data_IF_719374002613
#
_entry.id   IF_719374002613
#
_cell.length_a   1.000
_cell.length_b   1.000
_cell.length_c   1.000
_cell.angle_alpha   90.00
_cell.angle_beta   90.00
_cell.angle_gamma   90.00
#
_symmetry.space_group_name_H-M   'P 1'
#
loop_
_entity.id
_entity.type
_entity.pdbx_description
1 polymer ?
#
# COMPACT_ATOMS: atom_id res chain seq x y z
N UNK A 1 0.52 -33.02 -54.36
CA UNK A 1 0.38 -34.26 -55.02
C UNK A 1 0.56 -35.38 -54.20
N UNK A 2 0.44 -36.00 -54.39
CA UNK A 2 1.04 -37.68 -54.01
C UNK A 2 0.66 -37.95 -51.91
N UNK A 3 -0.30 -38.46 -51.94
CA UNK A 3 -0.53 -39.82 -50.51
C UNK A 3 0.68 -40.79 -50.19
N UNK A 4 0.96 -41.33 -49.17
CA UNK A 4 1.11 -42.66 -48.47
C UNK A 4 1.03 -42.60 -47.02
N UNK A 5 0.05 -43.31 -46.29
CA UNK A 5 -0.42 -44.14 -46.18
C UNK A 5 0.11 -44.96 -44.85
N UNK A 6 -0.66 -45.19 -43.62
CA UNK A 6 -1.02 -45.85 -42.44
C UNK A 6 0.75 -46.93 -42.47
N UNK A 7 0.36 -47.18 -40.84
CA UNK A 7 0.10 -48.11 -40.09
C UNK A 7 -0.26 -48.15 -38.81
N UNK A 8 -0.95 -48.98 -38.71
CA UNK A 8 -1.68 -49.83 -37.72
C UNK A 8 -1.82 -50.35 -36.66
N UNK A 9 -0.86 -50.33 -35.62
CA UNK A 9 -0.44 -51.69 -34.75
C UNK A 9 -1.76 -51.32 -33.57
N UNK A 10 -3.14 -52.64 -33.24
CA UNK A 10 -4.04 -52.44 -32.51
C UNK A 10 -2.88 -53.04 -31.30
N UNK A 11 -3.25 -52.33 -30.24
CA UNK A 11 -2.62 -53.10 -28.89
C UNK A 11 -4.11 -53.08 -28.52
N UNK A 12 -5.25 -53.92 -27.89
CA UNK A 12 -6.18 -53.85 -27.11
C UNK A 12 -5.71 -54.78 -25.77
N UNK A 13 -5.69 -54.13 -24.79
CA UNK A 13 -5.78 -55.34 -23.41
C UNK A 13 -7.10 -54.09 -22.75
N UNK A 14 -7.95 -54.82 -22.36
CA UNK A 14 -8.74 -54.70 -21.45
C UNK A 14 -8.54 -54.23 -19.88
N UNK A 15 -8.64 -53.74 -19.01
CA UNK A 15 -8.29 -53.67 -17.75
C UNK A 15 -10.24 -52.53 -17.15
N UNK A 16 -10.51 -53.55 -16.74
CA UNK A 16 -11.78 -52.79 -16.31
C UNK A 16 -11.48 -53.17 -14.25
N UNK A 17 -12.17 -52.64 -13.84
CA UNK A 17 -11.38 -52.39 -12.00
C UNK A 17 -10.90 -51.22 -12.28
N UNK A 18 -11.21 -50.02 -11.63
CA UNK A 18 -12.42 -49.98 -10.31
C UNK A 18 -12.86 -48.38 -10.08
N UNK A 19 -14.21 -48.40 -10.39
CA UNK A 19 -14.68 -46.95 -9.84
C UNK A 19 -15.89 -47.00 -9.10
N UNK A 20 -15.43 -47.13 -8.11
CA UNK A 20 -16.17 -47.24 -6.21
C UNK A 20 -15.41 -46.38 -5.37
N UNK A 21 -15.90 -45.30 -4.78
CA UNK A 21 -15.40 -44.62 -3.76
C UNK A 21 -14.35 -43.56 -3.89
N UNK A 22 -14.80 -42.72 -4.87
CA UNK A 22 -14.10 -40.90 -4.66
C UNK A 22 -15.75 -40.35 -5.10
N UNK A 23 -16.41 -40.19 -4.39
CA UNK A 23 -17.73 -39.56 -4.29
C UNK A 23 -18.64 -39.23 -2.77
N UNK A 24 -17.68 -39.12 -1.83
CA UNK A 24 -18.44 -39.18 -0.95
C UNK A 24 -17.29 -37.82 0.32
N UNK A 25 -17.11 -37.00 -0.35
CA UNK A 25 -16.43 -36.23 0.37
C UNK A 25 -16.52 -34.37 -0.37
N UNK A 26 -17.34 -34.71 -1.13
CA UNK A 26 -17.75 -33.31 -1.92
C UNK A 26 -19.10 -32.63 -1.51
N UNK A 27 -20.18 -34.03 -0.94
CA UNK A 27 -21.11 -33.43 -0.26
C UNK A 27 -21.55 -32.67 0.72
N UNK A 28 -21.13 -32.91 1.96
CA UNK A 28 -20.97 -32.10 3.00
C UNK A 28 -20.98 -30.79 3.74
N UNK A 29 -20.58 -29.84 2.44
CA UNK A 29 -20.01 -28.37 2.68
C UNK A 29 -21.02 -27.62 1.53
N UNK A 30 -22.28 -28.05 1.21
CA UNK A 30 -23.33 -27.16 0.65
C UNK A 30 -24.57 -27.26 1.32
N UNK A 31 -24.64 -27.11 2.62
CA UNK A 31 -25.87 -27.13 3.20
C UNK A 31 -25.91 -25.95 4.67
N UNK A 32 -25.21 -25.13 4.39
CA UNK A 32 -25.49 -24.10 5.53
C UNK A 32 -25.23 -22.66 5.02
N UNK A 33 -25.89 -22.46 3.68
CA UNK A 33 -26.26 -21.15 3.37
C UNK A 33 -27.44 -20.56 3.60
N UNK A 34 -27.46 -20.53 5.40
CA UNK A 34 -28.45 -19.49 6.06
C UNK A 34 -27.97 -17.84 5.40
N UNK A 35 -29.22 -17.52 4.77
CA UNK A 35 -29.19 -15.92 4.57
C UNK A 35 -28.46 -14.96 5.67
N UNK A 36 -26.63 -14.61 5.42
CA UNK A 36 -26.62 -13.77 6.35
C UNK A 36 -26.59 -12.55 5.74
N UNK A 37 -27.98 -11.83 6.49
CA UNK A 37 -28.35 -10.50 5.97
C UNK A 37 -27.27 -9.46 6.84
N UNK A 38 -26.16 -8.86 6.49
CA UNK A 38 -25.28 -7.91 6.88
C UNK A 38 -26.17 -6.52 7.12
N UNK A 39 -26.92 -5.96 7.96
CA UNK A 39 -27.42 -4.82 8.19
C UNK A 39 -26.11 -4.11 9.06
N UNK A 40 -25.78 -3.27 8.12
CA UNK A 40 -24.47 -2.26 8.66
C UNK A 40 -26.15 -0.38 9.13
N UNK A 41 -26.18 -0.86 10.13
CA UNK A 41 -26.59 0.47 11.28
C UNK A 41 -25.58 1.65 11.22
N UNK A 42 -25.40 1.85 10.35
CA UNK A 42 -24.77 3.90 10.34
C UNK A 42 -25.18 4.48 11.77
N UNK A 43 -24.52 4.02 12.77
CA UNK A 43 -24.65 5.60 13.26
C UNK A 43 -23.84 6.39 13.51
N UNK A 44 -24.61 7.61 13.05
CA UNK A 44 -23.95 9.06 13.28
C UNK A 44 -23.92 9.26 14.50
N UNK A 45 -22.85 8.83 15.37
CA UNK A 45 -22.45 9.81 16.38
C UNK A 45 -21.56 10.84 16.02
N UNK A 46 -22.25 11.98 16.11
CA UNK A 46 -21.11 13.58 16.39
C UNK A 46 -19.75 13.09 16.97
N UNK A 47 -18.78 12.38 16.02
CA UNK A 47 -17.49 12.32 16.26
C UNK A 47 -17.30 13.36 16.43
N UNK A 48 -16.44 13.84 17.55
CA UNK A 48 -15.25 14.64 18.06
C UNK A 48 -14.09 14.89 16.79
N UNK A 49 -13.46 15.99 16.03
CA UNK A 49 -12.64 16.30 15.70
C UNK A 49 -11.25 15.23 15.38
N UNK A 50 -11.92 14.10 14.59
CA UNK A 50 -10.89 13.16 14.32
C UNK A 50 -9.20 13.84 14.32
N UNK A 51 -8.47 12.98 15.52
CA UNK A 51 -6.80 13.68 15.21
C UNK A 51 -6.25 13.48 14.37
N UNK A 52 -5.65 14.49 13.83
CA UNK A 52 -4.54 14.04 12.62
C UNK A 52 -3.18 13.88 13.02
N UNK A 53 -3.19 12.34 11.83
CA UNK A 53 -2.01 11.84 12.12
C UNK A 53 -0.77 12.20 10.88
N UNK A 54 0.18 11.14 10.78
CA UNK A 54 1.30 11.14 9.81
C UNK A 54 1.48 10.30 9.23
N UNK A 55 1.00 9.98 7.93
CA UNK A 55 1.26 9.10 6.99
C UNK A 55 2.48 9.64 6.66
N UNK A 56 3.63 8.56 6.57
CA UNK A 56 4.68 8.93 5.64
C UNK A 56 5.33 7.46 4.89
N UNK A 57 5.59 7.42 3.83
CA UNK A 57 5.97 6.52 2.56
C UNK A 57 7.65 6.93 2.45
N UNK A 58 8.53 5.94 2.23
CA UNK A 58 9.51 6.04 1.17
C UNK A 58 8.99 6.61 -0.46
N UNK A 59 9.83 6.90 -1.33
CA UNK A 59 9.38 6.84 -2.78
C UNK A 59 9.82 5.52 -3.69
N UNK A 60 10.97 4.74 -3.08
CA UNK A 60 11.07 3.51 -3.35
C UNK A 60 9.91 2.31 -2.97
N UNK A 61 9.21 3.04 -1.93
CA UNK A 61 7.89 1.75 -1.35
C UNK A 61 6.84 1.93 -2.36
N UNK A 62 6.79 3.57 -3.65
CA UNK A 62 5.91 3.59 -3.93
C UNK A 62 6.31 3.45 -5.58
N UNK A 63 7.39 3.42 -6.02
CA UNK A 63 8.01 3.09 -7.56
C UNK A 63 9.00 1.77 -7.77
N UNK A 64 8.92 1.07 -6.56
CA UNK A 64 9.91 -0.07 -6.53
C UNK A 64 11.24 -0.06 -7.32
N UNK A 65 11.91 1.44 -7.44
CA UNK A 65 12.93 1.87 -7.99
C UNK A 65 13.88 2.56 -6.79
N UNK A 66 15.21 2.01 -6.80
CA UNK A 66 16.34 2.59 -5.63
C UNK A 66 16.79 4.16 -6.08
N UNK A 67 16.88 4.29 -8.13
CA UNK A 67 17.17 5.77 -8.47
C UNK A 67 16.37 5.98 -9.31
N UNK A 68 16.20 7.34 -9.87
CA UNK A 68 16.28 7.46 -11.04
C UNK A 68 16.88 8.47 -11.75
N UNK A 69 17.35 8.22 -12.81
CA UNK A 69 18.64 9.48 -13.37
C UNK A 69 17.56 10.55 -14.23
N UNK A 70 18.12 11.46 -14.49
CA UNK A 70 17.33 12.66 -15.05
C UNK A 70 18.72 12.96 -15.84
N UNK A 71 18.85 13.19 -16.69
CA UNK A 71 19.61 13.66 -18.21
C UNK A 71 19.20 14.04 -19.24
N UNK A 72 19.93 14.83 -20.40
CA UNK A 72 19.46 15.18 -21.30
C UNK A 72 18.43 14.20 -22.18
N UNK A 73 18.44 13.23 -22.14
CA UNK A 73 17.73 12.14 -23.01
C UNK A 73 16.57 11.89 -22.20
N UNK A 74 16.22 12.01 -20.61
CA UNK A 74 15.35 11.55 -20.04
C UNK A 74 15.30 13.02 -19.12
N UNK A 75 14.81 13.81 -19.36
CA UNK A 75 14.57 15.09 -18.63
C UNK A 75 13.41 15.32 -17.20
N UNK A 76 12.91 14.54 -17.42
CA UNK A 76 11.73 14.18 -16.76
C UNK A 76 11.23 13.04 -16.14
N UNK A 77 10.98 12.95 -15.00
CA UNK A 77 10.41 11.82 -14.69
C UNK A 77 8.77 12.24 -13.38
N UNK A 78 8.26 10.88 -13.70
CA UNK A 78 6.43 10.99 -13.08
C UNK A 78 6.33 10.40 -12.62
N UNK A 79 6.39 10.67 -10.88
CA UNK A 79 5.58 9.65 -9.97
C UNK A 79 4.13 9.42 -9.94
N UNK A 80 3.49 8.91 -10.16
CA UNK A 80 1.97 8.25 -9.83
C UNK A 80 1.91 8.03 -8.65
N UNK A 81 1.16 8.15 -7.77
CA UNK A 81 0.54 7.71 -6.35
C UNK A 81 -0.69 8.14 -6.47
N UNK A 82 -1.43 6.78 -5.58
CA UNK A 82 -2.67 7.19 -4.91
C UNK A 82 -2.61 7.25 -3.44
N UNK A 83 -3.98 8.07 -2.87
CA UNK A 83 -3.74 8.22 -1.28
C UNK A 83 -4.86 7.14 -1.04
N UNK A 84 -4.94 6.47 0.67
CA UNK A 84 -5.77 6.16 1.15
C UNK A 84 -7.27 6.94 0.91
N UNK A 85 -8.19 5.87 0.52
CA UNK A 85 -9.64 6.74 0.03
C UNK A 85 -10.44 7.03 1.52
N UNK A 86 -10.14 6.74 2.38
CA UNK A 86 -10.66 6.64 4.00
C UNK A 86 -10.15 8.02 5.00
N UNK A 87 -9.13 8.76 4.34
CA UNK A 87 -8.68 9.50 4.88
C UNK A 87 -9.06 10.78 4.48
N UNK A 88 -8.86 12.44 5.15
CA UNK A 88 -9.25 13.66 5.08
C UNK A 88 -7.44 14.03 4.87
N UNK A 89 -7.48 14.59 3.93
CA UNK A 89 -6.04 15.20 3.68
C UNK A 89 -5.77 17.10 4.25
N UNK A 90 -4.99 17.44 5.30
CA UNK A 90 -4.73 18.59 5.46
C UNK A 90 -3.37 19.22 4.86
N UNK A 91 -2.79 17.75 4.03
CA UNK A 91 -1.55 18.62 4.04
C UNK A 91 -0.82 17.38 3.26
N UNK A 92 0.29 17.84 2.53
CA UNK A 92 1.67 16.78 1.46
C UNK A 92 2.50 17.52 1.21
N UNK A 93 3.76 17.09 2.14
CA UNK A 93 5.23 17.18 1.76
C UNK A 93 5.95 16.46 1.06
N UNK A 94 6.84 16.87 0.01
CA UNK A 94 7.96 16.13 -0.07
C UNK A 94 9.07 16.13 -0.09
N UNK A 95 9.67 15.18 0.49
CA UNK A 95 11.03 15.18 0.70
C UNK A 95 11.51 14.91 -0.46
N UNK A 96 12.87 14.95 -1.08
CA UNK A 96 13.78 14.92 -2.33
C UNK A 96 15.04 14.71 -1.98
N UNK A 97 15.74 13.76 -2.27
CA UNK A 97 17.06 13.55 -1.60
C UNK A 97 17.89 13.33 -3.34
N UNK A 98 18.93 13.96 -4.07
CA UNK A 98 19.18 14.09 -5.29
C UNK A 98 20.75 14.32 -5.46
N UNK A 99 21.85 13.60 -6.18
CA UNK A 99 22.95 14.34 -6.53
C UNK A 99 23.13 14.20 -7.80
N UNK A 100 24.30 14.96 -7.98
CA UNK A 100 24.89 15.00 -9.77
C UNK A 100 25.79 13.51 -9.88
N UNK A 101 26.05 13.35 -11.05
CA UNK A 101 26.63 12.71 -11.71
C UNK A 101 27.25 13.12 -12.85
N UNK A 102 28.98 12.99 -12.98
CA UNK A 102 29.29 13.89 -14.23
C UNK A 102 29.18 15.76 -14.02
N UNK A 103 29.31 15.96 -15.28
CA UNK A 103 29.78 17.96 -15.31
C UNK A 103 28.36 18.56 -15.28
N UNK A 104 27.55 17.90 -14.07
CA UNK A 104 26.20 18.88 -14.57
C UNK A 104 26.30 20.69 -14.00
N UNK A 105 25.81 21.33 -14.67
CA UNK A 105 26.05 22.52 -14.36
C UNK A 105 24.80 22.92 -13.02
N UNK A 106 26.17 23.82 -12.51
CA UNK A 106 25.61 24.13 -11.18
C UNK A 106 24.66 25.09 -11.23
N UNK A 107 24.21 25.83 -12.21
CA UNK A 107 22.83 26.77 -12.63
C UNK A 107 21.55 26.60 -12.88
N UNK A 108 21.65 24.94 -13.72
CA UNK A 108 20.68 24.39 -13.52
C UNK A 108 19.44 24.12 -12.55
N UNK A 109 18.47 24.84 -12.93
CA UNK A 109 17.23 24.26 -11.86
C UNK A 109 16.79 23.10 -12.21
N UNK A 110 16.33 22.18 -10.96
CA UNK A 110 15.21 21.02 -10.68
C UNK A 110 14.07 21.59 -10.58
N UNK A 111 12.65 21.03 -11.15
CA UNK A 111 11.74 21.62 -11.14
C UNK A 111 10.88 20.60 -10.71
N UNK A 112 10.15 21.09 -9.61
CA UNK A 112 9.36 20.06 -9.04
C UNK A 112 7.66 20.63 -9.65
N UNK A 113 6.59 20.11 -10.25
CA UNK A 113 5.11 20.52 -10.28
C UNK A 113 4.58 19.10 -9.90
N UNK A 114 3.31 19.57 -8.85
CA UNK A 114 2.68 18.43 -8.30
C UNK A 114 0.63 18.95 -8.57
N UNK A 115 0.49 18.02 -9.47
CA UNK A 115 -1.04 17.85 -10.48
C UNK A 115 -0.83 18.81 -11.22
N UNK A 116 0.08 19.15 -11.70
CA UNK A 116 -0.26 20.39 -12.33
C UNK A 116 0.34 21.81 -12.26
N UNK A 117 0.18 22.17 -11.11
CA UNK A 117 0.56 23.24 -10.07
C UNK A 117 1.68 23.51 -10.40
N UNK A 118 2.17 25.20 -11.43
CA UNK A 118 3.54 26.27 -11.39
C UNK A 118 4.40 25.13 -10.47
N UNK A 119 5.70 25.11 -11.79
CA UNK A 119 6.66 24.37 -10.70
C UNK A 119 7.46 25.53 -9.73
N UNK A 120 8.41 24.22 -8.77
CA UNK A 120 8.96 25.21 -8.10
C UNK A 120 10.28 25.01 -8.03
N UNK A 121 11.35 25.80 -8.34
CA UNK A 121 12.45 25.45 -9.04
C UNK A 121 13.31 25.36 -7.76
N UNK A 122 14.13 24.11 -7.72
CA UNK A 122 15.26 23.72 -7.00
C UNK A 122 16.12 23.97 -7.24
N UNK A 123 17.57 24.29 -6.76
CA UNK A 123 19.04 24.66 -7.01
C UNK A 123 20.19 23.91 -6.28
N UNK A 124 20.12 23.07 -7.11
CA UNK A 124 21.07 22.27 -6.31
C UNK A 124 22.88 22.72 -6.27
N UNK A 125 23.18 23.59 -7.04
CA UNK A 125 24.50 24.42 -7.26
C UNK A 125 25.31 23.17 -7.48
N UNK A 126 25.17 21.82 -7.95
CA UNK A 126 26.07 21.15 -8.83
C UNK A 126 26.51 20.37 -7.59
N UNK A 127 25.54 20.02 -6.67
CA UNK A 127 25.89 19.13 -5.60
C UNK A 127 24.80 18.25 -5.00
N UNK A 128 25.10 17.34 -3.93
CA UNK A 128 23.63 16.66 -3.15
C UNK A 128 23.53 17.56 -2.72
N UNK A 129 21.66 17.48 -2.36
CA UNK A 129 20.94 18.25 -1.93
C UNK A 129 19.45 17.35 -1.09
N UNK A 130 19.03 17.71 -0.60
CA UNK A 130 17.89 17.60 0.46
C UNK A 130 17.18 18.76 0.51
N UNK A 131 15.44 18.33 0.06
CA UNK A 131 14.78 19.60 -0.75
C UNK A 131 13.49 18.61 0.24
N UNK A 132 12.64 19.80 1.20
CA UNK A 132 11.16 19.21 1.37
C UNK A 132 10.63 20.19 1.19
N UNK A 133 9.54 19.69 0.24
CA UNK A 133 8.75 20.91 -0.44
C UNK A 133 7.23 21.01 -0.25
N UNK A 134 6.85 21.76 0.04
CA UNK A 134 5.41 21.52 0.99
C UNK A 134 4.44 21.53 -0.85
N UNK A 135 3.60 20.56 -0.96
CA UNK A 135 2.61 20.53 -1.83
C UNK A 135 1.61 21.20 -1.74
N UNK A 136 0.83 21.83 -2.22
CA UNK A 136 -0.44 22.76 -2.50
C UNK A 136 -1.84 21.15 -2.30
N UNK A 137 -2.32 21.21 -1.22
CA UNK A 137 -3.41 20.93 -0.51
C UNK A 137 -4.98 20.93 -1.28
N UNK A 138 -4.73 21.83 -1.95
CA UNK A 138 -5.89 22.23 -2.44
C UNK A 138 -6.30 21.14 -4.13
N UNK A 139 -4.74 20.97 -4.30
CA UNK A 139 -4.65 19.97 -5.10
C UNK A 139 -4.81 18.21 -5.40
N UNK A 140 -4.96 18.27 -3.95
CA UNK A 140 -4.88 16.93 -3.47
C UNK A 140 -6.15 16.08 -4.11
N UNK A 141 -5.68 14.82 -4.55
CA UNK A 141 -7.08 13.86 -5.30
C UNK A 141 -6.95 12.26 -4.53
N UNK A 142 -7.99 11.73 -4.21
CA UNK A 142 -8.12 10.24 -3.86
C UNK A 142 -7.17 9.12 -4.54
N UNK A 143 -7.17 9.35 -6.00
CA UNK A 143 -6.38 9.12 -6.82
C UNK A 143 -5.47 9.53 -7.99
N UNK A 144 -4.96 9.02 -8.97
CA UNK A 144 -4.39 9.77 -10.02
C UNK A 144 -3.05 10.77 -9.62
N UNK A 145 -3.14 10.66 -8.49
CA UNK A 145 -2.06 11.88 -8.07
C UNK A 145 -0.39 12.23 -9.14
N UNK A 146 0.23 13.04 -9.33
CA UNK A 146 1.59 12.77 -9.66
C UNK A 146 2.32 13.52 -9.23
N UNK A 147 3.47 13.96 -8.71
CA UNK A 147 5.02 14.50 -9.08
C UNK A 147 5.55 14.55 -9.68
N UNK A 148 5.99 15.60 -11.05
CA UNK A 148 6.90 15.58 -12.08
C UNK A 148 7.88 16.31 -11.64
N UNK A 149 9.14 15.42 -11.76
CA UNK A 149 9.97 15.98 -11.47
C UNK A 149 10.85 16.36 -12.77
N UNK A 150 11.92 17.49 -13.11
CA UNK A 150 12.21 17.84 -14.56
C UNK A 150 13.39 18.52 -13.94
N UNK A 151 14.17 17.58 -15.28
CA UNK A 151 15.37 18.95 -15.23
C UNK A 151 15.57 19.44 -16.97
N UNK A 152 15.72 20.81 -17.00
CA UNK A 152 15.38 21.56 -17.69
C UNK A 152 17.02 21.62 -18.63
N UNK A 153 17.55 20.66 -19.90
CA UNK A 153 18.44 20.60 -20.46
C UNK A 153 18.64 22.09 -21.18
N UNK A 154 20.21 22.43 -21.02
CA UNK A 154 20.18 24.30 -21.59
C UNK A 154 20.27 24.44 -23.11
N UNK A 155 19.15 25.65 -23.30
CA UNK A 155 18.78 25.87 -24.45
C UNK A 155 20.20 25.78 -25.40
N UNK A 156 20.46 25.57 -27.18
CA UNK A 156 20.97 25.52 -27.83
C UNK A 156 22.51 24.05 -28.21
N UNK A 157 21.56 23.04 -27.42
CA UNK A 157 22.20 21.81 -26.89
C UNK A 157 22.44 21.01 -28.27
N UNK A 158 22.41 20.95 -28.98
CA UNK A 158 22.48 19.93 -30.31
C UNK A 158 23.21 18.78 -29.83
N UNK A 159 24.52 18.57 -29.11
CA UNK A 159 25.34 18.50 -28.34
C UNK A 159 25.55 17.70 -27.01
N UNK A 160 24.74 17.89 -26.43
CA UNK A 160 24.46 17.38 -25.29
C UNK A 160 24.69 15.97 -25.56
N UNK A 161 25.48 15.60 -24.46
CA UNK A 161 26.47 13.73 -24.51
C UNK A 161 25.79 13.92 -23.19
N UNK A 162 27.04 12.26 -22.29
CA UNK A 162 26.45 11.55 -21.44
C UNK A 162 27.46 12.26 -20.31
N UNK A 163 28.52 13.55 -21.03
CA UNK A 163 29.51 14.09 -20.14
C UNK A 163 28.96 15.26 -19.21
N UNK A 164 27.95 15.89 -20.23
CA UNK A 164 26.75 17.17 -19.30
C UNK A 164 26.39 16.74 -18.26
N UNK A 165 26.51 15.11 -17.82
CA UNK A 165 26.31 15.14 -16.35
C UNK A 165 24.40 14.20 -16.21
N UNK A 166 24.14 14.10 -15.26
CA UNK A 166 22.75 13.70 -15.06
C UNK A 166 22.67 13.65 -13.35
N UNK A 167 21.13 13.71 -12.96
CA UNK A 167 20.76 13.77 -11.58
C UNK A 167 20.27 12.65 -11.05
N UNK A 168 20.35 12.08 -10.38
CA UNK A 168 20.66 11.05 -9.79
C UNK A 168 19.04 10.98 -8.92
N UNK A 169 18.07 11.06 -8.59
CA UNK A 169 17.29 10.85 -7.42
C UNK A 169 17.47 9.62 -6.99
N UNK A 170 17.32 9.76 -5.44
CA UNK A 170 18.00 8.41 -4.49
C UNK A 170 16.43 8.30 -3.83
N UNK A 171 15.65 7.63 -4.25
CA UNK A 171 14.20 7.18 -4.20
C UNK A 171 14.35 6.29 -2.42
N UNK A 172 15.07 6.06 -2.02
CA UNK A 172 15.61 5.29 -1.02
C UNK A 172 15.76 6.37 0.65
N UNK A 173 16.33 7.30 0.25
CA UNK A 173 16.19 8.80 0.88
C UNK A 173 14.88 9.63 0.72
N UNK A 174 14.42 9.42 -0.32
CA UNK A 174 12.89 10.44 -0.41
C UNK A 174 11.97 9.86 0.22
N UNK A 175 11.19 10.70 0.51
CA UNK A 175 9.80 10.72 1.03
C UNK A 175 8.35 11.03 0.81
N UNK A 176 7.61 10.47 1.01
CA UNK A 176 6.20 11.73 0.60
C UNK A 176 5.49 11.05 1.72
N UNK A 177 4.88 12.90 2.88
CA UNK A 177 4.58 12.64 3.78
C UNK A 177 2.91 13.50 3.88
N UNK A 178 2.11 12.86 4.73
CA UNK A 178 0.73 12.98 4.46
C UNK A 178 0.37 13.16 5.54
N UNK A 179 -0.05 14.95 5.97
CA UNK A 179 -1.12 14.81 7.00
C UNK A 179 -2.44 15.13 7.23
N UNK A 180 -2.78 13.65 7.67
CA UNK A 180 -4.52 13.06 7.29
C UNK A 180 -5.15 12.69 8.35
N UNK A 181 -6.48 13.16 8.11
CA UNK A 181 -7.57 12.45 9.26
C UNK A 181 -8.66 11.48 8.93
N UNK A 182 -8.99 10.67 9.60
CA UNK A 182 -9.70 9.06 9.19
C UNK A 182 -11.33 9.72 9.44
N UNK A 183 -11.46 9.35 8.09
CA UNK A 183 -13.60 9.65 7.93
C UNK A 183 -13.51 8.87 8.51
N UNK A 184 -14.68 9.73 9.30
CA UNK A 184 -16.15 8.33 9.81
C UNK A 184 -17.16 7.71 9.39
N UNK A 185 -16.54 6.38 9.18
CA UNK A 185 -17.12 5.32 8.96
C UNK A 185 -16.78 3.93 9.85
N UNK A 186 -17.80 2.94 9.21
CA UNK A 186 -17.68 1.53 9.76
C UNK A 186 -16.78 0.78 8.97
N UNK A 187 -15.60 0.32 9.48
CA UNK A 187 -14.51 -0.45 8.65
C UNK A 187 -15.24 -1.61 7.99
N UNK A 188 -14.55 -1.97 6.93
CA UNK A 188 -14.83 -3.39 6.66
C UNK A 188 -13.87 -3.85 6.29
N UNK A 189 -13.83 -5.29 6.31
CA UNK A 189 -12.88 -6.31 5.70
C UNK A 189 -11.76 -5.70 4.28
N UNK A 190 -12.42 -5.75 2.99
CA UNK A 190 -12.29 -4.96 2.57
C UNK A 190 -11.52 -3.22 2.54
N UNK A 191 -11.80 -2.71 3.41
CA UNK A 191 -10.76 -1.17 4.31
C UNK A 191 -9.67 -1.75 4.70
N UNK A 192 -9.66 -2.63 5.20
CA UNK A 192 -8.92 -2.74 6.20
C UNK A 192 -7.72 -3.98 5.24
N UNK A 193 -7.82 -4.09 4.23
CA UNK A 193 -7.49 -5.21 3.49
C UNK A 193 -6.74 -4.06 2.55
N UNK A 194 -7.47 -3.05 2.31
CA UNK A 194 -6.91 -1.87 1.35
C UNK A 194 -5.71 -1.19 2.48
N UNK A 195 -5.97 -0.71 3.32
CA UNK A 195 -5.03 0.16 4.28
C UNK A 195 -3.84 -1.25 4.75
N UNK A 196 -3.86 -2.38 5.10
CA UNK A 196 -2.45 -3.31 4.61
C UNK A 196 -1.82 -3.44 3.56
N UNK A 197 -2.51 -2.99 2.35
CA UNK A 197 -1.84 -3.26 1.32
C UNK A 197 -1.39 -1.97 0.68
N UNK A 198 -1.72 -0.52 1.04
CA UNK A 198 -1.18 1.06 1.00
C UNK A 198 0.27 1.07 1.71
N UNK A 199 1.11 1.87 1.13
CA UNK A 199 2.59 1.58 1.77
C UNK A 199 2.28 2.86 2.57
N UNK A 200 1.43 3.73 2.36
CA UNK A 200 1.66 5.04 3.47
C UNK A 200 0.86 4.64 4.83
N UNK A 201 -0.14 3.65 4.19
CA UNK A 201 -0.84 3.26 5.96
C UNK A 201 -0.90 1.78 6.58
N UNK A 202 0.25 0.80 5.45
CA UNK A 202 0.69 -0.09 6.27
C UNK A 202 1.13 -0.24 8.05
N UNK A 203 0.45 -0.99 8.44
CA UNK A 203 1.06 -0.48 9.71
C UNK A 203 2.76 -1.18 9.98
N UNK A 204 3.40 -0.34 10.66
CA UNK A 204 5.08 -0.68 10.94
C UNK A 204 5.08 -1.58 12.04
N UNK A 205 4.34 -1.52 13.41
CA UNK A 205 3.89 -2.26 14.56
C UNK A 205 2.86 -2.45 14.81
N UNK A 206 2.40 -3.92 14.81
CA UNK A 206 0.81 -4.77 14.70
C UNK A 206 1.20 -5.42 16.04
N UNK A 207 0.16 -4.88 17.50
CA UNK A 207 -0.01 -5.81 18.32
C UNK A 207 -1.40 -6.56 18.42
N UNK A 208 -0.90 -7.96 18.66
CA UNK A 208 -2.01 -9.01 18.66
C UNK A 208 -2.04 -9.47 19.81
N UNK A 209 -3.60 -9.36 20.56
CA UNK A 209 -3.90 -9.65 21.37
C UNK A 209 -5.00 -11.00 21.42
N UNK A 210 -4.94 -11.87 21.66
CA UNK A 210 -5.94 -12.72 21.70
C UNK A 210 -6.10 -13.27 23.05
N UNK A 211 -6.86 -14.10 23.13
CA UNK A 211 -7.82 -14.38 24.86
C UNK A 211 -8.26 -16.31 24.41
N UNK A 212 -8.41 -16.52 25.79
CA UNK A 212 -9.22 -18.51 25.45
C UNK A 212 -8.19 -19.05 25.39
N UNK A 213 -8.67 -20.33 24.99
CA UNK A 213 -7.42 -21.32 25.27
C UNK A 213 -6.80 -21.63 23.79
N UNK A 214 -6.69 -20.72 22.64
CA UNK A 214 -6.30 -21.04 21.43
C UNK A 214 -5.24 -19.81 21.20
N UNK A 215 -5.35 -18.75 22.02
CA UNK A 215 -4.73 -17.93 22.17
C UNK A 215 -3.59 -17.63 20.99
N UNK A 216 -2.59 -18.60 21.47
CA UNK A 216 -1.88 -18.51 20.67
C UNK A 216 -1.58 -19.16 19.23
N UNK A 217 -2.86 -19.86 18.41
CA UNK A 217 -2.41 -20.35 17.47
C UNK A 217 -3.55 -19.23 16.95
N UNK A 218 -4.62 -18.02 17.39
CA UNK A 218 -4.91 -16.92 16.86
C UNK A 218 -4.05 -16.00 16.78
N UNK A 219 -2.96 -15.89 17.28
CA UNK A 219 -2.26 -14.76 17.19
C UNK A 219 -1.21 -15.03 16.13
N UNK A 220 -0.58 -16.68 15.83
CA UNK A 220 -0.20 -16.94 14.68
C UNK A 220 -0.40 -16.75 13.15
N UNK A 221 -1.73 -17.22 13.55
CA UNK A 221 -2.96 -17.23 11.95
C UNK A 221 -3.07 -15.85 11.30
N UNK A 222 -3.17 -14.80 12.56
CA UNK A 222 -3.95 -13.69 12.41
C UNK A 222 -2.47 -12.95 11.90
N UNK A 223 -1.05 -12.97 12.73
CA UNK A 223 0.18 -12.39 12.21
C UNK A 223 0.21 -13.07 11.26
N UNK A 224 0.38 -14.26 10.49
CA UNK A 224 0.35 -15.05 9.00
C UNK A 224 -0.26 -14.26 7.89
N UNK A 225 -1.63 -13.89 8.62
CA UNK A 225 -3.26 -13.05 7.49
C UNK A 225 -1.87 -12.18 7.24
N UNK A 226 -1.59 -11.01 8.10
CA UNK A 226 -1.72 -9.79 7.84
C UNK A 226 0.26 -9.78 7.36
N UNK A 227 1.14 -10.69 7.13
CA UNK A 227 1.89 -10.97 6.19
C UNK A 227 1.71 -11.23 5.08
N UNK A 228 0.42 -11.69 4.85
CA UNK A 228 0.51 -11.79 3.14
C UNK A 228 -0.60 -10.71 3.00
N UNK A 229 -0.83 -9.45 3.32
CA UNK A 229 -1.44 -8.29 2.83
C UNK A 229 -0.81 -7.18 2.64
N UNK A 230 0.20 -7.27 3.20
CA UNK A 230 1.47 -6.15 3.70
C UNK A 230 2.81 -6.09 2.32
N UNK A 231 3.31 -5.15 2.13
CA UNK A 231 4.09 -5.07 1.33
C UNK A 231 5.58 -5.47 2.27
N UNK A 232 5.46 -4.67 3.63
CA UNK A 232 6.70 -5.16 4.13
C UNK A 232 6.23 -5.89 5.84
N UNK A 233 7.34 -6.39 5.95
CA UNK A 233 6.10 -7.27 7.27
C UNK A 233 6.77 -6.41 8.51
N UNK A 234 5.38 -6.38 8.61
CA UNK A 234 5.08 -5.44 10.76
C UNK A 234 6.15 -6.00 11.42
N UNK A 235 6.49 -4.92 12.42
CA UNK A 235 7.14 -5.78 13.89
C UNK A 235 5.89 -6.25 14.66
N UNK A 236 6.01 -7.36 14.89
CA UNK A 236 4.29 -8.13 15.53
C UNK A 236 4.97 -7.86 17.14
N UNK A 237 3.85 -7.21 17.62
CA UNK A 237 4.23 -7.23 19.22
C UNK A 237 3.14 -7.81 20.00
N UNK A 238 3.38 -8.39 21.23
CA UNK A 238 2.67 -8.86 22.27
C UNK A 238 1.87 -7.76 22.91
N UNK A 239 1.91 -6.59 22.90
CA UNK A 239 1.77 -5.67 23.82
C UNK A 239 1.38 -4.67 22.63
N UNK A 240 0.31 -3.74 23.06
CA UNK A 240 -0.81 -2.34 22.48
C UNK A 240 0.87 -1.38 22.51
N UNK A 241 1.58 -1.44 23.16
CA UNK A 241 2.63 -0.36 23.72
C UNK A 241 3.15 0.33 22.67
N UNK A 242 2.32 1.39 21.79
CA UNK A 242 3.38 2.13 20.29
C UNK A 242 3.02 1.19 19.02
N UNK A 243 1.72 0.49 19.11
CA UNK A 243 1.53 -0.29 17.94
C UNK A 243 0.56 0.81 17.22
N UNK A 244 0.70 0.75 15.71
CA UNK A 244 0.02 1.67 14.50
C UNK A 244 -1.30 0.39 14.40
N UNK A 245 -1.60 -0.71 14.70
CA UNK A 245 -2.68 -1.19 14.17
C UNK A 245 -2.76 -2.37 15.75
N UNK A 246 -3.44 -2.21 16.12
CA UNK A 246 -3.88 -3.14 17.71
C UNK A 246 -4.90 -4.53 17.26
N UNK A 247 -4.90 -5.52 16.99
CA UNK A 247 -5.83 -6.64 16.48
C UNK A 247 -6.57 -7.11 18.09
N UNK A 248 -7.48 -7.22 18.63
CA UNK A 248 -8.32 -8.26 19.50
C UNK A 248 -8.94 -9.37 19.49
N UNK A 249 -8.23 -10.19 19.48
CA UNK A 249 -9.35 -12.01 19.05
C UNK A 249 -9.32 -11.95 20.68
N UNK A 250 -11.24 -12.98 20.71
CA UNK A 250 -11.37 -13.54 21.50
C UNK A 250 -12.93 -14.11 21.61
N UNK A 251 -13.65 -14.40 22.24
CA UNK A 251 -14.96 -14.13 22.55
C UNK A 251 -15.12 -12.97 23.33
N UNK A 252 -16.74 -12.42 22.69
CA UNK A 252 -17.13 -11.24 23.34
C UNK A 252 -17.28 -11.15 24.72
N UNK A 253 -17.28 -12.61 25.46
CA UNK A 253 -16.90 -11.95 26.89
C UNK A 253 -15.57 -11.51 27.04
N UNK A 254 -14.25 -12.30 26.57
CA UNK A 254 -13.11 -12.38 27.18
C UNK A 254 -12.38 -10.84 26.75
N UNK A 255 -13.38 -10.11 25.92
CA UNK A 255 -13.35 -8.54 25.00
C UNK A 255 -13.63 -7.61 25.83
N UNK A 256 -15.03 -7.99 26.32
CA UNK A 256 -15.69 -7.19 27.41
C UNK A 256 -14.53 -6.06 28.08
N UNK A 257 -13.73 -6.40 28.71
CA UNK A 257 -12.79 -5.70 30.07
C UNK A 257 -11.86 -4.43 28.61
N UNK A 258 -11.87 -4.75 27.57
CA UNK A 258 -11.04 -4.23 26.87
C UNK A 258 -11.14 -3.33 25.41
N UNK A 259 -12.70 -3.44 25.39
CA UNK A 259 -13.44 -2.31 24.52
C UNK A 259 -14.19 -1.44 25.61
N UNK A 260 -14.17 -0.25 25.33
CA UNK A 260 -14.46 0.61 26.21
C UNK A 260 -15.95 0.93 25.66
N UNK A 261 -16.57 0.94 24.43
CA UNK A 261 -17.59 1.24 24.03
C UNK A 261 -18.73 0.16 23.96
N UNK A 262 -19.89 0.41 24.58
CA UNK A 262 -21.16 -1.09 25.09
C UNK A 262 -21.22 -1.45 23.56
N UNK A 263 -21.36 -0.40 22.92
CA UNK A 263 -22.40 -0.27 21.13
C UNK A 263 -21.70 -1.77 20.59
N UNK A 264 -20.25 -1.85 20.56
CA UNK A 264 -19.84 -3.39 19.99
C UNK A 264 -19.96 -4.13 20.46
N UNK A 265 -20.06 -4.91 21.81
CA UNK A 265 -20.43 -5.83 22.30
C UNK A 265 -21.80 -5.97 21.93
N UNK A 266 -22.76 -5.23 21.55
CA UNK A 266 -24.15 -5.53 22.12
C UNK A 266 -24.63 -6.15 20.02
N UNK A 267 -23.88 -5.89 19.28
CA UNK A 267 -23.79 -5.83 17.83
C UNK A 267 -23.82 -7.17 17.31
N UNK A 268 -24.44 -7.96 16.85
CA UNK A 268 -24.70 -9.38 16.38
C UNK A 268 -23.82 -9.91 14.85
N UNK A 269 -22.65 -10.69 15.21
CA UNK A 269 -21.54 -11.70 14.30
C UNK A 269 -20.42 -11.05 14.54
N UNK A 270 -19.58 -11.59 13.42
CA UNK A 270 -18.08 -11.49 13.92
C UNK A 270 -17.69 -9.94 13.58
N UNK A 271 -17.25 -8.99 14.19
CA UNK A 271 -16.55 -8.00 14.32
C UNK A 271 -14.85 -7.91 13.90
N UNK A 272 -14.44 -7.04 13.47
CA UNK A 272 -13.53 -6.68 13.17
C UNK A 272 -13.09 -5.72 13.14
N UNK A 273 -12.05 -5.25 14.34
CA UNK A 273 -12.00 -3.98 14.37
C UNK A 273 -10.37 -3.50 14.46
N UNK A 274 -10.18 -2.25 13.80
CA UNK A 274 -8.39 -2.30 13.77
C UNK A 274 -8.64 -0.95 14.09
#
# INVERSE_FOLDING_TARGET
MSQYSNNIVNFCTKTKFSHLMIGLVLSFFAALSTDVSFAATAYQTKLAKTPTHILNTDLVALTHRKHITLDWANPTFKLNFDLPRHEWFDGLDLTLSMYPQGDVDPHTPIYISYNGSKPIALHGQGSEFHAQIKLDANLIRPSQNNILISFRAPRGSDCLTARDGQWIVDMSKSKLTARARTKPHALRIADVKQQLAHSMTAPKRVAILARGKNKTAYEALIAQGIAQRVNTLPDFQLTQKRADLTLLVGTRDQLRNRVKEKLWLDTQGTLMFV
#
